data_IF_320141293666
#
_entry.id   IF_320141293666
#
_cell.length_a   1.000
_cell.length_b   1.000
_cell.length_c   1.000
_cell.angle_alpha   90.00
_cell.angle_beta   90.00
_cell.angle_gamma   90.00
#
_symmetry.space_group_name_H-M   'P 1'
#
loop_
_entity.id
_entity.type
_entity.pdbx_description
1 polymer ?
#
# COMPACT_ATOMS: atom_id res chain seq x y z
N UNK A 1 7.36 19.69 -1.28
CA UNK A 1 7.16 18.05 -1.53
C UNK A 1 6.20 17.52 -1.29
N UNK A 2 4.89 16.85 -2.07
CA UNK A 2 3.92 16.26 -1.85
C UNK A 2 4.03 15.22 -1.04
N UNK A 3 2.63 14.95 0.07
CA UNK A 3 2.87 13.91 0.61
C UNK A 3 1.32 13.61 1.05
N UNK A 4 1.18 12.20 1.62
CA UNK A 4 -0.17 11.52 1.80
C UNK A 4 -0.03 12.01 3.36
N UNK A 5 -1.17 11.96 3.97
CA UNK A 5 -1.43 11.71 5.43
C UNK A 5 -2.87 10.33 5.43
N UNK A 6 -2.10 9.69 6.58
CA UNK A 6 -2.69 8.16 6.62
C UNK A 6 -2.98 7.89 7.97
N UNK A 7 -4.25 7.85 8.21
CA UNK A 7 -4.72 7.64 9.51
C UNK A 7 -5.32 5.51 9.46
N UNK A 8 -4.95 5.58 10.44
CA UNK A 8 -5.54 4.27 11.20
C UNK A 8 -6.57 4.38 11.71
N UNK A 9 -7.76 3.93 11.85
CA UNK A 9 -9.35 3.83 12.64
C UNK A 9 -9.08 3.63 14.13
N UNK A 10 -8.22 2.96 14.50
CA UNK A 10 -8.23 2.39 15.68
C UNK A 10 -6.90 3.18 16.34
N UNK A 11 -6.31 3.95 15.60
CA UNK A 11 -5.00 5.23 15.97
C UNK A 11 -3.85 4.99 15.12
N UNK A 12 -2.95 5.47 14.93
CA UNK A 12 -1.99 5.65 14.32
C UNK A 12 -2.20 6.75 12.96
N UNK A 13 -0.98 7.47 12.69
CA UNK A 13 -1.02 8.53 11.98
C UNK A 13 0.09 8.59 11.52
N UNK A 14 0.39 8.54 10.26
CA UNK A 14 1.72 9.04 9.56
C UNK A 14 1.89 9.65 8.06
N UNK A 15 2.79 10.13 8.03
CA UNK A 15 3.39 11.00 6.46
C UNK A 15 4.03 10.12 5.92
N UNK A 16 3.18 9.88 4.66
CA UNK A 16 4.25 9.42 3.10
C UNK A 16 4.60 10.40 2.31
N UNK A 17 5.62 10.54 1.68
CA UNK A 17 6.41 11.06 0.86
C UNK A 17 5.78 10.32 -0.43
N UNK A 18 5.60 11.59 -1.45
CA UNK A 18 5.43 10.77 -2.71
C UNK A 18 6.27 11.05 -4.07
N UNK A 19 6.24 10.05 -4.23
CA UNK A 19 7.95 9.01 -5.05
C UNK A 19 7.24 9.93 -6.35
N UNK A 20 6.98 11.04 -6.56
CA UNK A 20 6.67 11.33 -8.22
C UNK A 20 7.65 11.27 -9.74
N UNK A 21 8.87 10.97 -9.02
CA UNK A 21 9.87 10.98 -9.60
C UNK A 21 9.71 9.36 -10.56
N UNK A 22 9.52 8.47 -9.66
CA UNK A 22 9.13 7.19 -9.91
C UNK A 22 8.01 6.90 -10.42
N UNK A 23 7.21 7.21 -9.67
CA UNK A 23 5.61 6.66 -10.35
C UNK A 23 4.97 8.04 -10.44
N UNK A 24 4.97 8.99 -11.32
CA UNK A 24 4.25 9.82 -11.75
C UNK A 24 2.81 9.73 -11.95
N UNK A 25 2.56 9.13 -12.90
CA UNK A 25 0.92 8.68 -12.88
C UNK A 25 0.10 8.04 -11.82
N UNK A 26 1.19 6.73 -10.89
CA UNK A 26 0.16 6.64 -9.84
C UNK A 26 0.11 7.45 -8.67
N UNK A 27 1.32 8.10 -8.73
CA UNK A 27 1.10 9.28 -7.84
C UNK A 27 -0.33 10.10 -7.80
N UNK A 28 -0.59 10.68 -9.92
CA UNK A 28 -1.48 11.78 -9.79
C UNK A 28 -2.44 11.43 -9.76
N UNK A 29 -2.88 9.69 -10.36
CA UNK A 29 -4.19 8.74 -9.75
C UNK A 29 -4.54 9.11 -8.17
N UNK A 30 -3.53 8.67 -7.34
CA UNK A 30 -3.91 8.86 -6.01
C UNK A 30 -4.29 9.65 -5.56
N UNK A 31 -3.89 11.10 -5.50
CA UNK A 31 -4.35 12.16 -6.03
C UNK A 31 -5.25 13.42 -5.63
N UNK A 32 -5.48 12.30 -7.06
CA UNK A 32 -6.71 13.15 -7.74
C UNK A 32 -7.59 12.27 -7.18
N UNK A 33 -7.91 11.20 -6.26
CA UNK A 33 -9.02 10.85 -5.66
C UNK A 33 -8.92 11.19 -3.99
N UNK A 34 -8.18 11.48 -3.85
CA UNK A 34 -8.23 12.10 -2.40
C UNK A 34 -9.28 12.62 -2.11
N UNK A 35 -9.89 12.71 -0.55
CA UNK A 35 -9.71 11.54 0.15
C UNK A 35 -10.31 10.09 0.08
N UNK A 36 -9.70 9.23 0.57
CA UNK A 36 -10.49 7.97 0.37
C UNK A 36 -10.09 7.08 1.69
N UNK A 37 -11.17 5.64 1.85
CA UNK A 37 -10.99 5.10 2.93
C UNK A 37 -11.10 3.81 2.13
N UNK A 38 -10.08 2.73 2.77
CA UNK A 38 -10.28 1.29 2.67
C UNK A 38 -9.71 0.48 3.57
N UNK A 39 -10.84 -0.22 3.65
CA UNK A 39 -10.34 -1.27 4.94
C UNK A 39 -9.22 -2.35 4.01
N UNK A 40 -8.49 -1.94 5.27
CA UNK A 40 -6.59 -3.13 5.10
C UNK A 40 -7.11 -4.36 5.74
N UNK A 41 -6.38 -5.20 5.67
CA UNK A 41 -6.12 -6.59 6.25
C UNK A 41 -5.06 -7.23 5.75
N UNK A 42 -4.15 -8.16 6.47
CA UNK A 42 -3.38 -9.02 6.50
C UNK A 42 -3.18 -9.78 5.14
N UNK A 43 -2.06 -9.12 4.47
CA UNK A 43 -1.68 -10.09 3.23
C UNK A 43 -1.34 -11.32 3.44
N UNK A 44 -1.66 -11.98 2.35
CA UNK A 44 -2.19 -13.51 2.86
C UNK A 44 -0.62 -14.17 2.39
N UNK A 45 0.47 -13.90 1.59
CA UNK A 45 1.30 -14.38 0.83
C UNK A 45 2.97 -13.56 0.51
N UNK A 46 2.21 -12.32 0.78
CA UNK A 46 3.32 -11.50 0.42
C UNK A 46 4.24 -10.43 1.57
N UNK A 47 4.02 -11.77 2.69
CA UNK A 47 5.07 -11.38 4.40
C UNK A 47 4.49 -9.93 4.89
N UNK A 48 5.09 -9.22 5.54
CA UNK A 48 4.70 -8.53 6.15
C UNK A 48 3.78 -6.83 5.63
N UNK A 49 2.51 -7.16 4.95
CA UNK A 49 2.37 -6.00 4.26
C UNK A 49 0.96 -5.94 5.18
N UNK A 50 0.47 -4.66 4.68
CA UNK A 50 -1.45 -4.52 4.48
C UNK A 50 -1.64 -4.57 3.47
N UNK A 51 -3.31 -4.92 3.17
CA UNK A 51 -3.70 -5.17 1.50
C UNK A 51 -5.56 -4.58 1.44
N UNK A 52 -5.20 -3.94 1.24
CA UNK A 52 -6.48 -2.90 0.22
C UNK A 52 -7.03 -3.55 -1.04
N UNK A 53 -8.33 -3.55 -1.65
CA UNK A 53 -8.95 -3.96 -2.66
C UNK A 53 -9.72 -2.56 -3.10
N UNK A 54 -8.98 -1.37 -3.40
CA UNK A 54 -9.79 -0.46 -4.03
C UNK A 54 -10.68 -0.50 -5.08
N UNK A 55 -12.15 -0.66 -5.20
CA UNK A 55 -13.20 -1.18 -6.25
C UNK A 55 -12.89 -0.15 -7.44
N UNK A 56 -12.84 1.34 -6.86
CA UNK A 56 -12.43 2.78 -7.67
C UNK A 56 -11.56 2.99 -8.43
N UNK A 57 -9.97 2.30 -8.35
CA UNK A 57 -8.92 2.62 -8.59
C UNK A 57 -8.61 1.99 -9.46
N UNK A 58 -8.05 2.62 -10.55
CA UNK A 58 -7.56 1.78 -11.93
C UNK A 58 -6.17 2.80 -12.63
N UNK A 59 -4.96 2.34 -12.46
CA UNK A 59 -3.78 2.93 -13.19
C UNK A 59 -2.70 2.03 -14.37
N UNK A 60 -1.94 2.52 -14.61
CA UNK A 60 -1.34 1.57 -15.34
C UNK A 60 -0.09 1.34 -14.63
N UNK A 61 1.18 0.15 -14.93
CA UNK A 61 2.03 0.12 -14.34
C UNK A 61 2.94 0.90 -15.03
N UNK A 62 3.78 0.90 -14.04
CA UNK A 62 5.01 2.10 -13.72
C UNK A 62 6.57 1.71 -13.46
N UNK A 63 6.89 1.69 -12.07
CA UNK A 63 8.23 1.20 -11.97
C UNK A 63 8.25 -0.57 -11.49
N UNK A 64 7.46 -1.01 -11.47
CA UNK A 64 7.03 -2.49 -11.88
C UNK A 64 8.24 -2.90 -10.38
N UNK A 65 7.97 -3.35 -9.03
CA UNK A 65 9.31 -4.08 -8.24
C UNK A 65 8.31 -4.80 -7.49
N UNK A 66 9.46 -6.06 -7.41
CA UNK A 66 9.18 -6.97 -6.47
C UNK A 66 9.58 -7.38 -5.30
N UNK A 67 11.36 -6.84 -5.43
CA UNK A 67 11.85 -7.21 -4.22
C UNK A 67 12.78 -5.93 -3.70
N UNK A 68 13.21 -5.69 -2.53
CA UNK A 68 13.83 -4.56 -2.18
C UNK A 68 13.04 -3.12 -2.42
N UNK A 69 12.05 -3.77 -1.23
CA UNK A 69 10.79 -2.64 -1.27
C UNK A 69 10.91 -2.58 -0.03
N UNK A 70 11.17 -1.48 0.72
CA UNK A 70 11.64 -1.17 1.81
C UNK A 70 10.30 -0.63 3.03
N UNK A 71 10.82 -0.97 4.27
CA UNK A 71 9.23 -1.11 5.33
C UNK A 71 8.71 0.66 5.03
N UNK A 72 7.51 0.24 5.34
CA UNK A 72 6.72 2.18 4.72
C UNK A 72 6.35 2.65 3.60
N UNK A 73 6.92 1.65 2.53
CA UNK A 73 6.43 1.81 1.41
C UNK A 73 5.02 1.61 0.75
N UNK A 74 4.31 2.38 0.10
CA UNK A 74 3.42 2.21 -0.43
C UNK A 74 3.19 1.80 -1.54
N UNK A 75 2.38 0.74 -2.26
CA UNK A 75 2.45 -0.09 -3.50
C UNK A 75 1.24 -0.22 -4.05
N UNK A 76 0.80 -0.32 -5.70
CA UNK A 76 -0.48 -0.69 -6.06
C UNK A 76 0.04 -1.55 -7.02
N UNK A 77 -0.78 -2.88 -6.77
CA UNK A 77 -0.90 -4.02 -7.98
C UNK A 77 -1.51 -4.10 -8.94
N UNK A 78 -1.38 -4.01 -10.08
CA UNK A 78 -1.99 -3.76 -11.26
C UNK A 78 -2.29 -5.20 -11.91
N UNK A 79 -3.92 -5.52 -11.96
CA UNK A 79 -3.52 -7.53 -11.90
C UNK A 79 -3.93 -7.11 -13.71
N UNK A 80 -3.85 -8.20 -14.38
CA UNK A 80 -3.76 -8.39 -15.63
C UNK A 80 -5.26 -8.92 -15.99
N UNK A 81 -5.34 -10.17 -15.08
CA UNK A 81 -7.09 -10.63 -15.06
C UNK A 81 -7.09 -10.82 -13.53
N UNK A 82 -8.12 -9.75 -12.93
CA UNK A 82 -8.85 -9.61 -11.76
C UNK A 82 -9.64 -11.35 -11.88
N UNK A 83 -9.38 -12.15 -11.30
CA UNK A 83 -10.26 -13.38 -11.17
C UNK A 83 -11.35 -13.41 -10.00
N UNK A 84 -10.59 -13.29 -8.47
CA UNK A 84 -11.39 -12.86 -7.56
C UNK A 84 -11.34 -11.79 -7.11
N UNK A 85 -10.20 -11.14 -7.14
CA UNK A 85 -10.84 -9.63 -6.40
C UNK A 85 -9.18 -8.86 -7.83
N UNK A 86 -10.00 -7.73 -7.83
CA UNK A 86 -9.42 -6.72 -8.78
C UNK A 86 -7.81 -5.99 -8.00
N UNK A 87 -7.56 -4.72 -8.95
CA UNK A 87 -6.24 -4.44 -8.11
C UNK A 87 -6.14 -3.85 -6.80
N UNK A 88 -4.73 -4.08 -5.96
CA UNK A 88 -4.83 -4.14 -4.50
C UNK A 88 -3.76 -2.88 -4.67
N UNK A 89 -3.99 -2.25 -2.92
CA UNK A 89 -3.20 -0.96 -2.56
C UNK A 89 -2.21 -1.85 -1.64
N UNK A 90 -1.42 -1.69 -0.88
CA UNK A 90 -0.48 -2.82 -0.05
C UNK A 90 -0.02 -1.05 0.66
N UNK A 91 0.50 -1.48 2.15
CA UNK A 91 1.41 -0.86 3.22
C UNK A 91 2.35 -2.02 3.40
N UNK A 92 3.80 -1.83 3.33
CA UNK A 92 4.61 -2.77 3.59
C UNK A 92 5.22 -2.16 5.21
N UNK A 93 4.88 -3.64 6.41
CA UNK A 93 5.44 -2.32 7.18
C UNK A 93 6.00 -3.62 7.82
N UNK A 94 6.96 -4.50 7.33
CA UNK A 94 8.22 -5.22 7.47
C UNK A 94 8.65 -5.69 5.98
N UNK A 95 9.29 -6.75 6.43
CA UNK A 95 9.58 -7.72 4.98
C UNK A 95 8.61 -7.98 3.71
N UNK A 96 8.27 -7.83 2.73
CA UNK A 96 7.54 -7.69 1.75
C UNK A 96 8.05 -7.84 0.46
N UNK A 97 7.70 -9.03 -0.04
CA UNK A 97 7.77 -9.63 -1.40
C UNK A 97 6.56 -9.47 -2.08
N UNK A 98 6.46 -8.68 -3.10
CA UNK A 98 4.79 -9.17 -4.18
C UNK A 98 4.87 -10.70 -4.84
N UNK A 99 4.10 -11.27 -4.57
CA UNK A 99 3.81 -12.26 -4.83
C UNK A 99 2.40 -12.97 -4.78
N UNK A 100 1.95 -13.64 -5.78
CA UNK A 100 1.08 -14.59 -5.96
C UNK A 100 0.84 -15.94 -5.18
N UNK A 101 -0.30 -16.53 -5.06
CA UNK A 101 -0.93 -17.69 -4.04
C UNK A 101 0.59 -18.46 -4.73
N UNK A 102 1.18 -19.09 -5.48
CA UNK A 102 2.24 -19.74 -5.75
C UNK A 102 3.82 -19.29 -5.42
N UNK A 103 4.51 -20.64 -4.90
CA UNK A 103 6.10 -19.66 -5.08
C UNK A 103 6.16 -18.72 -6.27
N UNK A 104 6.17 -19.29 -7.20
CA UNK A 104 6.76 -18.50 -8.65
C UNK A 104 6.09 -17.42 -9.01
N UNK A 105 4.80 -17.20 -8.69
CA UNK A 105 4.13 -16.29 -9.29
C UNK A 105 4.31 -14.55 -8.50
N UNK A 106 5.11 -14.22 -9.14
CA UNK A 106 5.75 -12.83 -9.10
C UNK A 106 5.04 -11.83 -9.65
N UNK A 107 4.45 -10.47 -8.71
CA UNK A 107 3.56 -9.44 -9.22
C UNK A 107 4.06 -8.24 -8.88
N UNK A 108 4.35 -7.57 -9.67
CA UNK A 108 5.24 -6.75 -9.48
C UNK A 108 4.27 -5.60 -9.25
N UNK A 109 4.46 -4.51 -8.38
CA UNK A 109 3.93 -3.45 -8.39
C UNK A 109 4.63 -2.13 -8.50
N UNK A 110 3.65 -1.19 -8.51
CA UNK A 110 4.09 0.37 -8.76
C UNK A 110 4.24 0.85 -7.24
N UNK A 111 5.50 1.28 -7.36
CA UNK A 111 6.11 1.90 -5.68
C UNK A 111 6.01 3.62 -5.42
N UNK A 112 4.99 3.76 -4.75
CA UNK A 112 4.19 5.42 -4.92
C UNK A 112 4.91 6.11 -4.02
N UNK A 113 4.79 5.63 -2.69
CA UNK A 113 5.22 6.64 -1.63
C UNK A 113 5.85 5.84 -0.48
N UNK A 114 6.83 6.92 0.76
CA UNK A 114 7.17 6.08 1.46
C UNK A 114 7.09 7.05 2.70
N UNK A 115 6.43 6.15 4.11
CA UNK A 115 6.62 6.41 5.44
C UNK A 115 7.96 6.74 5.55
N UNK A 116 8.67 7.52 5.83
CA UNK A 116 9.99 7.98 6.67
C UNK A 116 9.97 7.15 7.99
N UNK A 117 8.98 8.04 9.05
CA UNK A 117 9.03 8.53 10.35
C UNK A 117 7.95 7.11 11.23
N UNK A 118 8.14 6.51 11.85
CA UNK A 118 6.99 5.66 12.47
C UNK A 118 7.22 4.61 12.55
N UNK A 119 7.96 4.04 11.90
CA UNK A 119 7.65 2.42 11.41
C UNK A 119 7.96 1.27 12.33
N UNK A 120 8.30 1.80 13.68
CA UNK A 120 8.23 0.92 14.77
C UNK A 120 6.77 0.85 15.10
N UNK A 121 5.75 2.09 14.88
CA UNK A 121 4.69 1.91 15.28
C UNK A 121 3.84 1.80 14.28
N UNK A 122 4.15 1.72 12.80
CA UNK A 122 3.69 1.20 12.09
C UNK A 122 3.80 -0.79 12.19
N UNK A 123 4.58 -1.09 12.79
CA UNK A 123 4.86 -2.52 12.66
C UNK A 123 3.89 -3.29 13.86
N UNK A 124 3.28 -2.18 14.68
CA UNK A 124 3.47 -2.40 16.02
C UNK A 124 1.43 -2.78 15.47
N UNK A 125 1.17 -1.69 14.43
CA UNK A 125 -0.24 -1.42 13.51
C UNK A 125 -0.14 -2.80 12.97
N UNK A 126 0.30 -3.25 12.00
CA UNK A 126 0.76 -4.70 11.39
C UNK A 126 0.13 -5.52 12.17
N UNK A 127 0.70 -5.76 13.70
CA UNK A 127 0.45 -6.65 14.52
C UNK A 127 -0.93 -7.07 15.02
N UNK A 128 -0.84 -5.90 15.00
CA UNK A 128 -2.58 -5.27 15.43
C UNK A 128 -3.58 -5.55 14.40
N UNK A 129 -3.65 -5.54 13.27
CA UNK A 129 -4.85 -6.16 12.64
C UNK A 129 -4.45 -7.97 11.69
N UNK A 130 -3.01 -8.18 12.59
CA UNK A 130 -2.71 -10.06 12.27
C UNK A 130 -4.09 -10.21 13.65
N UNK A 131 -3.85 -9.52 14.73
CA UNK A 131 -4.72 -10.18 16.17
C UNK A 131 -6.00 -9.87 16.26
N UNK A 132 -6.22 -9.01 15.62
CA UNK A 132 -7.58 -8.23 15.92
C UNK A 132 -8.57 -7.61 14.41
N UNK A 133 -8.23 -7.94 13.33
CA UNK A 133 -8.67 -8.18 12.40
C UNK A 133 -8.68 -6.97 11.45
N UNK A 134 -8.98 -6.49 10.40
CA UNK A 134 -8.86 -5.49 9.47
C UNK A 134 -9.75 -4.28 10.11
N UNK A 135 -8.28 -3.27 9.02
CA UNK A 135 -9.20 -1.67 9.86
C UNK A 135 -9.17 -0.90 8.71
N UNK A 136 -10.60 0.26 8.73
CA UNK A 136 -10.35 1.12 7.57
C UNK A 136 -8.57 2.40 7.63
N UNK A 137 -8.78 2.81 6.95
CA UNK A 137 -7.30 3.26 6.81
C UNK A 137 -8.21 4.34 5.64
N UNK A 138 -7.89 5.47 6.01
CA UNK A 138 -8.25 7.29 5.53
C UNK A 138 -6.64 7.69 5.11
N UNK A 139 -6.81 8.20 3.70
CA UNK A 139 -5.87 8.90 3.03
C UNK A 139 -5.86 10.18 2.57
N UNK A 140 -5.42 10.83 3.60
CA UNK A 140 -5.85 12.37 2.32
C UNK A 140 -4.23 12.79 2.23
N UNK A 141 -5.11 14.33 1.66
CA UNK A 141 -3.82 15.22 1.49
C UNK A 141 -2.52 15.57 2.51
N UNK A 142 -1.59 15.66 2.73
CA UNK A 142 -0.64 15.57 4.12
C UNK A 142 -0.57 17.48 3.51
N UNK A 143 0.41 18.10 4.37
CA UNK A 143 0.63 19.26 4.50
C UNK A 143 1.92 19.40 3.92
#
# INVERSE_FOLDING_TARGET
MASLKIEFEKGGTFTARLLEDEAPKTCATITSRLPFEYLFQQSIVSGQAMVAIPPDLTMERENQRVAGIPPGALSFLVKDEPVLVPDEIYIAYGIFISRGLTVDAKQPVNVFAQIDDGLDELKEIGARIIRHGAEMVRFSLGD
#
